data_IF_055847467774
#
_entry.id   IF_055847467774
#
_cell.length_a   1.000
_cell.length_b   1.000
_cell.length_c   1.000
_cell.angle_alpha   90.00
_cell.angle_beta   90.00
_cell.angle_gamma   90.00
#
_symmetry.space_group_name_H-M   'P 1'
#
loop_
_entity.id
_entity.type
_entity.pdbx_description
1 polymer ?
#
# COMPACT_ATOMS: atom_id res chain seq x y z
N UNK A 1 -32.84 19.10 -16.11
CA UNK A 1 -31.22 19.42 -15.52
C UNK A 1 -31.06 21.16 -15.40
N UNK A 2 -30.91 22.04 -14.63
CA UNK A 2 -30.18 22.97 -13.90
C UNK A 2 -29.07 22.94 -14.15
N UNK A 3 -28.70 24.18 -14.71
CA UNK A 3 -27.55 24.68 -15.02
C UNK A 3 -26.90 25.94 -13.96
N UNK A 4 -26.28 25.48 -13.56
CA UNK A 4 -25.94 26.96 -12.51
C UNK A 4 -24.20 27.01 -12.18
N UNK A 5 -23.99 28.44 -12.53
CA UNK A 5 -22.05 29.30 -11.94
C UNK A 5 -22.61 29.22 -10.83
N UNK A 6 -21.24 28.25 -9.40
CA UNK A 6 -21.20 28.42 -8.29
C UNK A 6 -19.98 29.66 -8.03
N UNK A 7 -19.83 29.89 -8.73
CA UNK A 7 -18.77 31.09 -8.68
C UNK A 7 -19.21 32.74 -9.02
N UNK A 8 -20.41 32.52 -9.78
CA UNK A 8 -20.80 33.82 -10.14
C UNK A 8 -19.91 34.58 -11.32
N UNK A 9 -19.80 35.54 -10.36
CA UNK A 9 -18.71 36.93 -11.49
C UNK A 9 -17.53 36.88 -10.85
N UNK A 10 -17.18 35.98 -9.73
CA UNK A 10 -15.84 35.76 -9.60
C UNK A 10 -14.82 35.51 -9.74
N UNK A 11 -14.60 34.70 -10.89
CA UNK A 11 -13.51 34.48 -11.67
C UNK A 11 -13.10 35.57 -12.97
N UNK A 12 -13.90 36.32 -12.77
CA UNK A 12 -13.72 37.84 -13.14
C UNK A 12 -12.52 38.99 -12.69
N UNK A 13 -12.28 38.68 -11.73
CA UNK A 13 -11.38 39.70 -10.41
C UNK A 13 -10.64 38.69 -9.31
N UNK A 14 -10.78 37.32 -9.10
CA UNK A 14 -10.16 36.28 -8.73
C UNK A 14 -10.12 35.53 -9.18
N UNK A 15 -8.23 34.46 -8.97
CA UNK A 15 -8.51 33.10 -9.42
C UNK A 15 -9.12 32.48 -9.13
N UNK A 16 -9.00 30.95 -9.67
CA UNK A 16 -10.23 29.79 -9.65
C UNK A 16 -9.94 29.22 -8.09
N UNK A 17 -8.66 29.35 -8.05
CA UNK A 17 -8.25 28.52 -6.46
C UNK A 17 -9.08 29.35 -5.05
N UNK A 18 -8.85 30.71 -5.41
CA UNK A 18 -9.66 31.60 -4.75
C UNK A 18 -10.94 31.52 -4.32
N UNK A 19 -11.74 31.56 -5.57
CA UNK A 19 -12.59 31.55 -5.78
C UNK A 19 -13.25 29.78 -4.89
N UNK A 20 -12.32 29.08 -5.59
CA UNK A 20 -12.93 27.69 -4.61
C UNK A 20 -13.00 27.77 -3.43
N UNK A 21 -11.56 28.42 -2.97
CA UNK A 21 -11.49 28.53 -1.30
C UNK A 21 -12.35 29.05 -0.44
N UNK A 22 -12.96 30.26 -0.99
CA UNK A 22 -14.30 30.93 -0.72
C UNK A 22 -15.59 30.11 -0.64
N UNK A 23 -15.64 29.37 -1.57
CA UNK A 23 -16.77 28.51 -1.66
C UNK A 23 -16.67 27.19 -0.66
N UNK A 24 -15.73 26.51 -0.21
CA UNK A 24 -15.63 25.83 0.43
C UNK A 24 -15.48 26.04 2.09
N UNK A 25 -15.22 28.07 2.30
CA UNK A 25 -15.05 28.50 3.55
C UNK A 25 -16.51 28.53 3.72
N UNK A 26 -17.47 29.09 2.70
CA UNK A 26 -18.83 29.12 2.97
C UNK A 26 -19.92 28.22 2.77
N UNK A 27 -19.55 26.97 2.21
CA UNK A 27 -20.15 25.86 2.81
C UNK A 27 -19.73 25.21 4.10
N UNK A 28 -18.66 25.44 4.31
CA UNK A 28 -18.03 24.83 5.46
C UNK A 28 -18.76 25.49 6.89
N UNK A 29 -18.78 26.84 7.06
CA UNK A 29 -19.55 27.60 8.06
C UNK A 29 -20.94 27.31 7.76
N UNK A 30 -21.80 26.95 6.57
CA UNK A 30 -23.19 27.05 6.67
C UNK A 30 -23.64 25.20 7.53
N UNK A 31 -22.30 24.40 7.12
CA UNK A 31 -22.63 23.45 8.07
C UNK A 31 -22.01 23.42 9.80
N UNK A 32 -21.99 24.15 9.99
CA UNK A 32 -21.63 24.68 11.48
C UNK A 32 -22.70 25.19 12.16
N UNK A 33 -22.73 26.43 11.80
CA UNK A 33 -24.00 27.50 11.67
C UNK A 33 -24.67 28.15 10.68
N UNK A 34 -26.03 27.56 9.85
CA UNK A 34 -26.67 27.98 8.93
C UNK A 34 -26.87 29.40 9.33
N UNK A 35 -27.53 30.03 10.24
CA UNK A 35 -28.08 31.07 10.55
C UNK A 35 -27.02 32.33 10.69
N UNK A 36 -26.11 31.90 11.51
CA UNK A 36 -24.83 32.87 11.66
C UNK A 36 -24.25 33.13 10.07
N UNK A 37 -24.46 32.23 9.53
CA UNK A 37 -23.60 32.47 8.34
C UNK A 37 -24.34 33.05 7.46
N UNK A 38 -25.74 33.12 7.24
CA UNK A 38 -26.44 33.62 6.46
C UNK A 38 -26.37 35.02 7.35
N UNK A 39 -26.73 35.02 8.36
CA UNK A 39 -26.45 36.63 8.58
C UNK A 39 -24.95 37.38 7.87
N UNK A 40 -24.49 36.85 8.26
CA UNK A 40 -22.79 37.07 7.94
C UNK A 40 -22.75 37.54 6.70
N UNK A 41 -23.28 36.70 5.68
CA UNK A 41 -23.09 37.15 4.10
C UNK A 41 -24.36 38.22 4.08
N UNK A 42 -25.21 38.16 4.23
CA UNK A 42 -27.01 38.69 4.45
C UNK A 42 -26.58 40.40 5.15
N UNK A 43 -25.38 40.49 5.72
CA UNK A 43 -25.93 41.41 7.08
C UNK A 43 -26.45 43.14 6.53
N UNK A 44 -26.01 43.52 5.39
CA UNK A 44 -26.40 44.61 4.96
C UNK A 44 -27.76 45.02 3.99
N UNK A 45 -28.60 45.73 4.70
CA UNK A 45 -29.72 45.57 3.61
C UNK A 45 -29.66 46.24 2.18
N UNK A 46 -28.47 47.07 2.21
CA UNK A 46 -28.55 47.71 0.84
C UNK A 46 -27.69 47.01 0.05
N UNK A 47 -27.11 45.46 0.29
CA UNK A 47 -26.68 44.70 -0.89
C UNK A 47 -27.58 43.77 -1.64
N UNK A 48 -28.02 43.45 -2.70
CA UNK A 48 -28.83 42.98 -3.85
C UNK A 48 -27.80 41.54 -4.03
N UNK A 49 -28.66 40.73 -3.95
CA UNK A 49 -28.26 39.52 -4.73
C UNK A 49 -29.01 39.37 -6.10
N UNK A 50 -28.21 39.73 -7.11
CA UNK A 50 -28.68 39.54 -9.14
C UNK A 50 -29.83 38.27 -8.75
N UNK A 51 -30.39 38.54 -9.78
CA UNK A 51 -31.56 37.51 -10.27
C UNK A 51 -31.07 36.13 -10.93
N UNK A 52 -29.56 36.82 -11.07
CA UNK A 52 -28.82 34.89 -11.87
C UNK A 52 -27.59 35.05 -10.89
N UNK A 53 -27.47 35.37 -9.87
CA UNK A 53 -26.50 35.06 -8.66
C UNK A 53 -26.72 34.36 -7.52
N UNK A 54 -25.99 33.57 -6.80
CA UNK A 54 -26.13 32.63 -5.91
C UNK A 54 -25.75 33.69 -4.62
N UNK A 55 -24.58 34.41 -4.80
CA UNK A 55 -24.15 35.07 -3.84
C UNK A 55 -24.13 36.31 -3.92
N UNK A 56 -24.71 37.34 -2.72
CA UNK A 56 -24.63 38.93 -2.98
C UNK A 56 -23.41 39.53 -3.46
N UNK A 57 -23.61 40.78 -4.50
CA UNK A 57 -22.98 40.88 -5.04
C UNK A 57 -22.03 41.87 -4.20
N UNK A 58 -20.82 41.72 -3.49
CA UNK A 58 -20.14 42.59 -2.59
C UNK A 58 -18.68 43.04 -3.70
N UNK A 59 -17.91 44.04 -2.79
CA UNK A 59 -16.72 44.62 -3.42
C UNK A 59 -15.96 43.44 -2.97
N UNK A 60 -14.32 43.50 -3.49
CA UNK A 60 -13.22 42.79 -2.94
C UNK A 60 -13.05 42.84 -1.45
N UNK A 61 -13.12 43.84 -1.06
CA UNK A 61 -12.91 44.31 0.32
C UNK A 61 -13.66 44.12 0.86
N UNK A 62 -15.40 43.64 1.14
CA UNK A 62 -16.20 43.17 1.57
C UNK A 62 -15.91 41.77 1.69
N UNK A 63 -15.44 40.91 0.75
CA UNK A 63 -15.48 39.64 0.73
C UNK A 63 -14.12 39.42 1.81
N UNK A 64 -13.30 40.31 1.89
CA UNK A 64 -12.25 40.16 3.21
C UNK A 64 -12.43 39.79 4.21
N UNK A 65 -13.29 40.71 4.82
CA UNK A 65 -13.94 40.72 5.71
C UNK A 65 -14.90 39.86 5.96
N UNK A 66 -15.95 39.69 5.40
CA UNK A 66 -17.18 38.02 5.34
C UNK A 66 -16.47 37.10 5.34
N UNK A 67 -14.90 36.65 5.13
CA UNK A 67 -14.48 35.45 4.95
C UNK A 67 -14.28 35.57 6.04
N UNK A 68 -12.93 36.48 6.74
CA UNK A 68 -12.59 36.69 8.10
C UNK A 68 -13.18 36.18 9.23
N UNK A 69 -15.02 36.84 9.14
CA UNK A 69 -16.11 36.53 10.04
C UNK A 69 -16.16 35.11 9.64
N UNK A 70 -16.13 34.65 9.00
CA UNK A 70 -16.94 33.26 8.60
C UNK A 70 -15.78 32.33 9.36
N UNK A 71 -14.50 32.36 8.96
CA UNK A 71 -13.44 31.66 9.75
C UNK A 71 -13.94 31.74 10.92
N UNK A 72 -14.04 32.80 11.43
CA UNK A 72 -14.01 32.82 13.22
C UNK A 72 -14.98 32.35 13.43
N UNK A 73 -16.19 32.38 12.61
CA UNK A 73 -17.36 31.63 12.96
C UNK A 73 -17.04 30.21 13.53
N UNK A 74 -16.62 29.40 12.32
CA UNK A 74 -15.83 28.07 12.31
C UNK A 74 -15.12 27.63 13.41
N UNK A 75 -14.30 28.40 14.37
CA UNK A 75 -13.25 28.36 15.20
C UNK A 75 -14.31 28.57 15.92
N UNK A 76 -15.35 29.09 16.35
CA UNK A 76 -15.64 29.50 17.68
C UNK A 76 -16.74 28.19 17.76
N UNK A 77 -17.63 27.81 16.77
CA UNK A 77 -18.57 26.42 16.94
C UNK A 77 -17.54 25.42 17.07
N UNK A 78 -16.93 25.26 16.44
CA UNK A 78 -15.75 23.86 16.89
C UNK A 78 -15.05 23.79 18.49
N UNK A 79 -14.53 25.04 18.65
CA UNK A 79 -14.07 24.80 20.08
C UNK A 79 -15.37 24.92 21.19
N UNK A 80 -15.99 25.38 20.95
CA UNK A 80 -17.30 25.08 21.67
C UNK A 80 -17.88 23.55 21.78
N UNK A 81 -18.15 23.08 20.99
CA UNK A 81 -18.13 21.64 20.25
C UNK A 81 -17.25 20.59 21.20
N UNK A 82 -15.90 20.98 20.83
CA UNK A 82 -15.01 20.23 21.21
C UNK A 82 -13.95 20.58 22.77
N UNK A 83 -14.72 21.34 23.05
CA UNK A 83 -14.04 22.23 24.60
C UNK A 83 -12.11 22.63 24.14
N UNK A 84 -11.82 22.74 23.13
CA UNK A 84 -10.70 23.52 23.05
C UNK A 84 -10.64 24.49 22.61
N UNK A 85 -9.48 24.95 23.31
CA UNK A 85 -8.63 26.74 22.68
C UNK A 85 -8.34 26.74 21.32
N UNK A 86 -8.93 27.79 21.13
CA UNK A 86 -8.89 28.73 19.71
C UNK A 86 -7.61 28.82 19.81
N UNK A 87 -6.61 29.41 20.51
CA UNK A 87 -5.44 30.20 20.54
C UNK A 87 -4.35 28.83 20.39
N UNK A 88 -4.80 27.29 20.25
CA UNK A 88 -3.69 26.67 20.51
C UNK A 88 -3.45 25.86 19.18
N UNK A 89 -4.37 26.71 18.17
CA UNK A 89 -4.41 25.98 16.71
C UNK A 89 -3.30 26.79 15.96
N UNK A 90 -2.86 25.75 15.25
CA UNK A 90 -1.55 26.58 14.24
C UNK A 90 -2.58 26.64 12.80
N UNK A 91 -1.55 27.30 12.22
CA UNK A 91 -2.85 28.09 10.58
C UNK A 91 -2.29 26.95 9.79
N UNK A 92 -1.73 25.95 9.43
CA UNK A 92 -2.06 24.41 9.25
C UNK A 92 -3.30 23.67 9.50
N UNK A 93 -3.39 24.11 10.95
CA UNK A 93 -4.62 23.46 11.83
C UNK A 93 -6.24 23.53 11.30
N UNK A 94 -6.13 24.94 11.13
CA UNK A 94 -7.12 26.43 11.28
C UNK A 94 -7.30 25.80 9.35
N UNK A 95 -6.49 25.49 9.09
CA UNK A 95 -6.70 24.83 6.96
C UNK A 95 -7.32 23.87 6.81
N UNK A 96 -7.19 22.63 7.61
CA UNK A 96 -7.37 21.55 7.54
C UNK A 96 -8.61 21.97 7.87
N UNK A 97 -8.95 22.25 9.30
CA UNK A 97 -10.62 22.61 9.55
C UNK A 97 -11.36 22.98 8.84
N UNK A 98 -11.18 23.91 7.93
CA UNK A 98 -11.80 24.77 7.27
C UNK A 98 -11.85 23.76 5.75
N UNK A 99 -11.02 22.99 5.57
CA UNK A 99 -11.03 22.17 4.29
C UNK A 99 -12.08 20.66 4.82
N UNK A 100 -12.31 20.46 5.78
CA UNK A 100 -12.94 19.47 6.47
C UNK A 100 -12.47 17.97 6.94
N UNK A 101 -11.03 18.14 7.14
CA UNK A 101 -9.95 17.27 8.62
C UNK A 101 -10.42 17.65 9.25
N UNK A 102 -10.33 16.69 10.39
CA UNK A 102 -10.46 16.34 12.31
C UNK A 102 -9.40 16.80 12.69
N UNK A 103 -8.96 17.90 13.28
CA UNK A 103 -7.68 18.70 13.84
C UNK A 103 -7.52 18.12 15.27
N UNK A 104 -8.74 17.46 15.92
CA UNK A 104 -8.61 17.22 17.09
C UNK A 104 -7.67 16.36 17.47
N UNK A 105 -7.02 15.53 17.25
CA UNK A 105 -5.69 14.46 17.22
C UNK A 105 -4.95 15.33 17.36
N UNK A 106 -4.62 16.14 16.05
CA UNK A 106 -3.54 16.72 16.79
C UNK A 106 -2.75 18.06 17.43
N UNK A 107 -4.50 18.43 17.86
CA UNK A 107 -4.29 19.71 18.41
C UNK A 107 -4.14 19.02 20.28
N UNK A 108 -5.18 17.89 20.63
CA UNK A 108 -4.65 17.67 21.80
C UNK A 108 -3.15 16.69 22.05
N UNK A 109 -2.44 16.43 21.21
CA UNK A 109 -1.21 15.87 21.04
C UNK A 109 -0.25 16.78 21.49
N UNK A 110 -0.81 18.18 20.54
CA UNK A 110 0.08 19.06 21.07
C UNK A 110 0.19 20.00 22.68
N UNK A 111 -1.13 19.64 22.86
CA UNK A 111 -1.00 20.10 24.34
C UNK A 111 -0.65 19.30 25.22
N UNK A 112 -0.62 17.93 25.33
CA UNK A 112 -0.18 17.19 26.02
C UNK A 112 1.68 17.44 26.25
N UNK A 113 2.01 16.93 25.11
CA UNK A 113 3.42 17.44 24.52
C UNK A 113 3.71 19.05 25.58
N UNK A 114 3.20 20.08 25.08
CA UNK A 114 3.48 21.31 25.97
C UNK A 114 3.28 21.42 27.08
N UNK A 115 2.01 20.59 27.88
CA UNK A 115 2.41 20.16 29.62
C UNK A 115 3.46 19.75 29.96
N UNK A 116 3.90 18.48 29.33
CA UNK A 116 5.04 17.83 29.82
C UNK A 116 6.48 18.70 29.54
N UNK A 117 6.44 19.79 28.31
CA UNK A 117 7.73 20.57 28.48
C UNK A 117 7.64 21.53 29.20
N UNK A 118 6.54 22.10 29.76
CA UNK A 118 6.19 23.09 30.80
C UNK A 118 6.24 22.45 32.56
N UNK A 119 5.86 21.32 32.28
CA UNK A 119 6.78 20.34 33.85
C UNK A 119 8.39 20.62 34.16
N UNK A 120 8.83 21.01 32.99
CA UNK A 120 10.65 21.18 33.72
C UNK A 120 11.59 19.92 33.26
N UNK A 121 12.49 20.21 32.12
CA UNK A 121 13.13 19.68 32.13
C UNK A 121 14.50 19.39 33.25
N UNK A 122 13.94 18.20 33.76
CA UNK A 122 15.21 17.58 34.61
C UNK A 122 15.26 15.73 33.67
N UNK A 123 16.52 16.24 33.16
CA UNK A 123 17.54 15.22 31.98
C UNK A 123 17.86 14.71 33.49
N UNK A 124 17.09 13.42 34.14
CA UNK A 124 18.15 12.22 34.86
C UNK A 124 17.81 11.05 34.27
N UNK A 125 18.99 10.70 33.71
CA UNK A 125 19.01 9.40 33.05
C UNK A 125 17.84 8.28 33.65
N UNK A 126 17.06 7.52 33.40
CA UNK A 126 15.77 6.93 32.93
C UNK A 126 16.64 6.47 31.41
N UNK A 127 16.85 5.04 31.76
CA UNK A 127 16.89 3.85 30.68
C UNK A 127 15.29 3.96 29.99
N UNK A 128 15.53 3.48 29.19
CA UNK A 128 14.29 3.07 28.34
C UNK A 128 13.18 2.00 28.99
N UNK A 129 12.43 2.81 29.84
CA UNK A 129 11.75 1.86 31.09
C UNK A 129 10.13 2.41 30.50
N UNK A 130 10.11 1.12 30.14
CA UNK A 130 8.21 1.09 29.58
C UNK A 130 7.55 1.13 30.77
N UNK A 131 6.35 2.65 30.55
CA UNK A 131 5.84 3.37 31.83
C UNK A 131 4.57 1.89 31.80
N UNK A 132 4.90 1.36 33.27
CA UNK A 132 3.90 0.79 33.76
C UNK A 132 2.86 1.72 34.30
N UNK A 133 1.47 1.67 33.60
CA UNK A 133 0.20 2.30 33.96
C UNK A 133 -0.75 1.06 35.07
N UNK A 134 -0.99 1.68 36.02
CA UNK A 134 -1.86 0.63 36.50
C UNK A 134 -3.26 1.42 36.08
N UNK A 135 -4.30 0.94 35.66
CA UNK A 135 -6.12 0.96 35.50
C UNK A 135 -6.78 0.35 36.31
N UNK A 136 -7.23 0.91 37.17
CA UNK A 136 -8.64 0.19 37.73
C UNK A 136 -9.89 0.06 37.32
N UNK A 137 -10.54 -0.73 36.94
CA UNK A 137 -11.31 -1.02 36.19
C UNK A 137 -12.85 -1.23 36.96
N UNK A 138 -14.25 -0.45 36.62
CA UNK A 138 -15.15 -0.49 37.61
C UNK A 138 -15.80 -1.53 38.52
N UNK A 139 -15.07 -2.51 38.66
CA UNK A 139 -14.60 -4.04 39.65
C UNK A 139 -13.93 -3.84 40.42
N UNK A 140 -13.25 -2.46 40.37
CA UNK A 140 -11.42 -2.48 41.49
C UNK A 140 -10.56 -3.63 41.32
N UNK A 141 -10.46 -4.09 40.26
CA UNK A 141 -9.21 -4.57 40.13
C UNK A 141 -8.28 -3.54 39.19
N UNK A 142 -6.83 -3.97 39.73
CA UNK A 142 -5.64 -2.98 39.05
C UNK A 142 -4.87 -3.87 38.02
N UNK A 143 -5.23 -3.12 36.49
CA UNK A 143 -4.46 -3.87 35.49
C UNK A 143 -2.87 -2.72 35.45
N UNK A 144 -2.03 -3.74 35.25
CA UNK A 144 -0.68 -3.17 35.12
C UNK A 144 -0.35 -3.56 33.53
N UNK A 145 -0.37 -2.63 32.79
CA UNK A 145 -0.18 -2.74 31.44
C UNK A 145 1.55 -1.91 30.86
N UNK A 146 2.34 -2.61 30.37
CA UNK A 146 3.99 -1.85 29.99
C UNK A 146 3.60 -1.90 28.40
N UNK A 147 3.90 -0.60 28.25
CA UNK A 147 3.62 -0.13 26.90
C UNK A 147 4.93 0.39 25.66
N UNK A 148 5.44 -0.36 24.78
CA UNK A 148 6.06 0.58 24.13
C UNK A 148 5.54 1.25 23.12
N UNK A 149 5.04 2.84 23.41
CA UNK A 149 5.22 3.94 22.06
C UNK A 149 3.28 3.65 21.43
N UNK A 150 2.04 3.89 21.56
CA UNK A 150 0.73 4.04 21.34
C UNK A 150 1.46 4.60 20.10
N UNK A 151 2.08 5.06 19.16
CA UNK A 151 2.34 5.77 17.52
C UNK A 151 2.25 5.37 16.61
N UNK A 152 2.35 3.98 16.49
CA UNK A 152 2.40 2.91 15.38
C UNK A 152 0.76 2.40 14.92
N UNK A 153 -0.04 1.95 16.15
CA UNK A 153 -1.31 1.35 16.09
C UNK A 153 -2.30 2.18 15.09
N UNK A 154 -2.01 3.56 15.38
CA UNK A 154 -3.25 4.71 15.20
C UNK A 154 -3.00 4.92 13.76
N UNK A 155 -2.33 5.15 12.96
CA UNK A 155 -1.79 6.01 11.94
C UNK A 155 -1.87 4.72 10.62
N UNK A 156 -1.79 3.70 10.97
CA UNK A 156 -1.98 2.34 10.15
C UNK A 156 -3.29 1.71 9.69
N UNK A 157 -4.28 1.96 10.80
CA UNK A 157 -5.51 1.88 10.40
C UNK A 157 -6.15 2.58 9.12
N UNK A 158 -5.89 3.61 8.67
CA UNK A 158 -6.89 4.33 7.61
C UNK A 158 -6.26 4.36 6.23
N UNK A 159 -5.00 4.20 6.33
CA UNK A 159 -4.71 3.99 5.05
C UNK A 159 -4.52 1.98 4.54
N UNK A 160 -4.49 1.31 5.81
CA UNK A 160 -4.05 -0.27 5.48
C UNK A 160 -5.11 -1.17 5.58
N UNK A 161 -6.57 -0.83 5.14
CA UNK A 161 -7.56 -1.96 5.14
C UNK A 161 -7.26 -2.78 4.79
N UNK A 162 -6.67 -4.12 5.39
CA UNK A 162 -6.06 -5.49 4.97
C UNK A 162 -7.19 -6.13 4.38
N UNK A 163 -8.42 -5.96 5.31
CA UNK A 163 -9.96 -6.81 4.79
C UNK A 163 -9.93 -6.51 3.54
N UNK A 164 -10.63 -5.48 3.21
CA UNK A 164 -10.76 -4.71 1.47
C UNK A 164 -10.07 -5.59 0.56
N UNK A 165 -8.72 -5.08 0.89
CA UNK A 165 -7.78 -5.79 0.06
C UNK A 165 -7.84 -7.70 0.05
N UNK A 166 -7.79 -8.30 1.27
CA UNK A 166 -8.14 -9.59 1.34
C UNK A 166 -9.44 -9.94 0.67
N UNK A 167 -10.33 -9.32 0.26
CA UNK A 167 -11.92 -9.61 -0.21
C UNK A 167 -11.43 -9.61 -1.70
N UNK A 168 -10.81 -8.52 -2.14
CA UNK A 168 -10.37 -8.41 -3.59
C UNK A 168 -9.46 -9.40 -4.01
N UNK A 169 -8.51 -9.52 -3.31
CA UNK A 169 -7.85 -10.82 -3.55
C UNK A 169 -8.26 -12.35 -3.70
N UNK A 170 -9.87 -12.42 -3.04
CA UNK A 170 -10.42 -13.63 -3.32
C UNK A 170 -10.92 -13.56 -4.36
N UNK A 171 -10.75 -12.52 -5.12
CA UNK A 171 -11.68 -12.67 -6.60
C UNK A 171 -10.82 -12.85 -7.94
N UNK A 172 -9.02 -12.54 -7.66
CA UNK A 172 -8.42 -12.58 -8.20
C UNK A 172 -8.26 -14.43 -9.45
N UNK A 173 -9.08 -15.06 -8.93
CA UNK A 173 -9.01 -16.15 -9.78
C UNK A 173 -10.10 -15.97 -10.97
N UNK A 174 -11.43 -14.64 -10.48
CA UNK A 174 -11.68 -14.29 -12.17
C UNK A 174 -10.46 -14.00 -13.22
N UNK A 175 -9.71 -12.91 -12.57
CA UNK A 175 -9.20 -12.50 -13.49
C UNK A 175 -7.93 -13.59 -14.47
N UNK A 176 -8.02 -14.72 -13.64
CA UNK A 176 -6.96 -15.82 -14.07
C UNK A 176 -7.68 -16.19 -15.14
N UNK A 177 -8.51 -15.91 -15.53
CA UNK A 177 -9.93 -16.42 -17.02
C UNK A 177 -9.52 -15.97 -17.92
N UNK A 178 -9.21 -14.25 -17.55
CA UNK A 178 -8.88 -13.29 -19.14
C UNK A 178 -6.91 -13.23 -18.89
N UNK A 179 -6.37 -13.65 -19.39
CA UNK A 179 -5.12 -13.59 -19.44
C UNK A 179 -3.91 -13.66 -21.13
N UNK A 180 -3.67 -12.13 -21.28
CA UNK A 180 -2.95 -11.58 -22.34
C UNK A 180 -1.18 -11.65 -21.98
N UNK A 181 -1.25 -11.90 -23.35
CA UNK A 181 0.66 -12.37 -23.31
C UNK A 181 1.08 -11.81 -23.96
N UNK A 182 2.39 -10.85 -23.60
CA UNK A 182 3.11 -9.59 -24.29
C UNK A 182 4.05 -10.55 -24.99
N UNK A 183 4.17 -10.52 -25.99
CA UNK A 183 5.47 -11.35 -26.75
C UNK A 183 5.57 -10.37 -28.13
N UNK A 184 7.00 -9.86 -27.95
CA UNK A 184 7.39 -9.37 -29.33
C UNK A 184 7.36 -10.76 -30.67
N UNK A 185 7.59 -10.45 -31.71
CA UNK A 185 7.36 -11.25 -32.91
C UNK A 185 8.23 -11.31 -33.88
N UNK A 186 9.07 -10.65 -33.11
CA UNK A 186 11.12 -11.03 -33.85
C UNK A 186 11.66 -10.93 -33.06
N UNK A 187 12.20 -12.45 -33.27
CA UNK A 187 13.59 -13.27 -32.38
C UNK A 187 14.84 -12.97 -32.96
N UNK A 188 15.15 -12.44 -32.18
CA UNK A 188 17.19 -12.39 -32.78
C UNK A 188 17.50 -13.85 -32.48
N UNK A 189 18.34 -14.70 -33.64
CA UNK A 189 18.39 -16.26 -33.71
C UNK A 189 19.39 -16.35 -32.56
N UNK A 190 19.45 -15.87 -31.40
CA UNK A 190 20.35 -16.36 -30.13
C UNK A 190 19.73 -16.35 -28.85
N UNK A 191 17.90 -15.34 -29.06
CA UNK A 191 17.11 -15.06 -27.67
C UNK A 191 16.46 -16.72 -27.95
N UNK A 192 15.65 -16.78 -26.53
CA UNK A 192 15.38 -18.40 -26.13
C UNK A 192 13.53 -17.92 -26.01
N UNK A 193 13.14 -19.05 -26.29
CA UNK A 193 11.12 -18.81 -26.32
C UNK A 193 11.02 -19.30 -24.75
N UNK A 194 10.23 -18.44 -23.79
CA UNK A 194 10.09 -19.05 -22.80
C UNK A 194 8.25 -19.32 -22.60
N UNK A 195 8.22 -20.87 -22.68
CA UNK A 195 6.88 -21.51 -22.48
C UNK A 195 6.71 -21.80 -20.64
N UNK A 196 5.01 -20.91 -20.38
CA UNK A 196 4.50 -21.03 -18.97
C UNK A 196 3.39 -22.09 -18.98
N UNK A 197 3.94 -22.98 -17.93
CA UNK A 197 2.21 -23.76 -18.11
C UNK A 197 0.99 -22.83 -17.32
N UNK A 198 -0.38 -22.56 -17.67
CA UNK A 198 -1.15 -22.08 -17.71
C UNK A 198 -1.60 -22.67 -15.73
N UNK A 199 -1.17 -23.52 -15.35
CA UNK A 199 -1.80 -24.05 -14.13
C UNK A 199 -1.14 -23.56 -12.85
N UNK A 200 0.18 -23.19 -13.09
CA UNK A 200 1.31 -22.17 -12.58
C UNK A 200 0.93 -20.87 -12.47
N UNK A 201 0.99 -20.50 -13.71
CA UNK A 201 0.38 -19.03 -13.67
C UNK A 201 -0.73 -18.35 -13.17
N UNK A 202 -1.88 -19.31 -13.41
CA UNK A 202 -3.08 -19.38 -12.71
C UNK A 202 -3.05 -19.23 -10.74
N UNK A 203 -2.27 -19.87 -10.36
CA UNK A 203 -2.15 -20.29 -9.02
C UNK A 203 -1.26 -18.83 -8.42
N UNK A 204 -0.70 -18.66 -9.42
CA UNK A 204 0.33 -17.79 -8.59
C UNK A 204 -0.19 -16.21 -8.92
N UNK A 205 -1.20 -16.06 -9.78
CA UNK A 205 -2.23 -14.86 -9.79
C UNK A 205 -2.84 -14.95 -8.17
N UNK A 206 -3.88 -15.89 -8.35
CA UNK A 206 -4.62 -16.34 -6.76
C UNK A 206 -3.97 -16.34 -5.46
N UNK A 207 -2.38 -16.61 -5.59
CA UNK A 207 -2.00 -16.62 -4.21
C UNK A 207 -1.92 -14.84 -3.99
N UNK A 208 -1.54 -14.15 -5.26
CA UNK A 208 -1.34 -12.91 -5.06
C UNK A 208 -2.13 -11.79 -4.31
N UNK A 209 -1.37 -10.49 -4.17
CA UNK A 209 -2.28 -8.99 -3.81
C UNK A 209 -1.93 -8.44 -5.15
N UNK A 210 -3.20 -7.39 -5.23
CA UNK A 210 -3.64 -6.69 -6.18
C UNK A 210 -2.70 -4.77 -6.16
N UNK A 211 -1.89 -4.83 -4.96
CA UNK A 211 -1.35 -3.64 -4.69
C UNK A 211 0.13 -4.42 -4.23
N UNK A 212 -0.02 -4.92 -3.24
CA UNK A 212 1.76 -5.18 -3.25
C UNK A 212 2.55 -6.74 -3.96
N UNK A 213 3.59 -6.39 -4.40
CA UNK A 213 3.78 -7.32 -5.38
C UNK A 213 4.34 -8.41 -4.50
N UNK A 214 4.12 -9.62 -5.52
CA UNK A 214 4.40 -11.04 -5.01
C UNK A 214 5.82 -11.06 -6.10
N UNK A 215 6.54 -11.83 -5.55
CA UNK A 215 7.28 -12.45 -6.40
C UNK A 215 7.85 -14.64 -6.56
N UNK A 216 8.39 -14.88 -6.84
CA UNK A 216 9.14 -16.31 -6.93
C UNK A 216 9.77 -16.18 -7.89
N UNK A 217 10.95 -17.17 -7.82
CA UNK A 217 11.49 -18.21 -8.95
C UNK A 217 11.17 -19.08 -10.16
N UNK A 218 11.54 -18.62 -11.21
CA UNK A 218 11.46 -19.85 -12.11
C UNK A 218 12.33 -20.60 -12.58
N UNK A 219 12.16 -21.81 -12.87
CA UNK A 219 12.96 -23.45 -12.53
C UNK A 219 11.90 -24.23 -13.99
N UNK A 220 12.91 -24.30 -14.52
CA UNK A 220 12.77 -25.03 -16.08
C UNK A 220 14.04 -25.77 -16.79
N UNK A 221 13.59 -26.41 -17.99
CA UNK A 221 14.28 -27.29 -18.54
C UNK A 221 13.85 -27.12 -19.82
N UNK A 222 15.19 -27.09 -21.32
CA UNK A 222 14.35 -27.29 -22.49
C UNK A 222 14.32 -28.92 -22.79
N UNK A 223 12.70 -29.02 -23.59
CA UNK A 223 12.29 -29.98 -24.29
C UNK A 223 13.09 -30.97 -25.03
N UNK A 224 13.57 -31.94 -24.84
CA UNK A 224 14.20 -32.99 -26.06
C UNK A 224 14.04 -32.26 -27.59
N UNK A 225 15.51 -31.82 -28.05
CA UNK A 225 15.52 -31.82 -29.59
C UNK A 225 15.47 -29.99 -29.53
N UNK A 226 14.72 -29.73 -28.42
CA UNK A 226 14.86 -28.08 -28.86
C UNK A 226 15.81 -27.18 -27.77
N UNK A 227 16.74 -27.14 -27.87
CA UNK A 227 17.41 -26.07 -26.73
C UNK A 227 16.74 -24.95 -26.70
N UNK A 228 16.33 -24.06 -27.78
CA UNK A 228 15.90 -22.45 -27.84
C UNK A 228 14.91 -22.56 -27.26
N UNK A 229 13.97 -23.48 -26.91
CA UNK A 229 12.86 -23.61 -25.71
C UNK A 229 13.12 -23.50 -24.45
N UNK A 230 12.34 -22.38 -23.76
CA UNK A 230 12.83 -23.21 -22.25
C UNK A 230 11.14 -23.44 -21.56
N UNK A 231 11.38 -24.29 -21.02
CA UNK A 231 9.74 -25.12 -20.63
C UNK A 231 9.76 -24.91 -18.90
N UNK A 232 9.08 -23.88 -18.81
CA UNK A 232 9.21 -23.14 -17.35
C UNK A 232 8.13 -24.60 -16.32
N UNK A 233 8.90 -25.11 -15.59
CA UNK A 233 8.28 -26.45 -14.71
C UNK A 233 8.01 -25.91 -13.48
N UNK A 234 8.61 -25.30 -12.59
CA UNK A 234 8.07 -25.20 -11.17
C UNK A 234 8.96 -23.63 -10.85
N UNK A 235 7.62 -22.95 -9.87
CA UNK A 235 7.45 -21.38 -9.19
C UNK A 235 8.11 -22.18 -8.10
N UNK A 236 9.29 -21.31 -7.57
CA UNK A 236 9.59 -21.23 -5.78
C UNK A 236 9.74 -19.81 -5.39
N UNK A 237 8.66 -20.58 -4.20
CA UNK A 237 8.35 -19.06 -3.50
C UNK A 237 9.19 -19.55 -2.14
N UNK A 238 9.98 -18.04 -1.99
CA UNK A 238 11.10 -18.09 -0.57
C UNK A 238 10.16 -17.17 0.00
N UNK A 239 10.68 -17.20 0.98
CA UNK A 239 10.32 -15.92 2.61
C UNK A 239 10.61 -14.53 1.58
N UNK A 240 9.76 -13.92 2.00
CA UNK A 240 9.61 -12.36 0.82
C UNK A 240 8.77 -11.59 1.71
N UNK A 241 9.66 -10.09 2.03
CA UNK A 241 8.95 -8.80 1.71
C UNK A 241 8.84 -7.84 0.72
N UNK A 242 7.46 -7.93 0.16
CA UNK A 242 6.73 -7.18 -0.73
C UNK A 242 6.12 -5.82 -0.28
N UNK A 243 6.26 -4.79 -1.14
CA UNK A 243 6.16 -3.42 -1.12
C UNK A 243 5.37 -3.45 -2.59
N UNK A 244 4.86 -1.97 -2.73
CA UNK A 244 3.87 -1.53 -3.92
C UNK A 244 4.69 -1.55 -5.13
N UNK A 245 6.07 -1.38 -4.81
CA UNK A 245 6.83 -1.28 -6.20
C UNK A 245 8.49 -1.96 -6.15
N UNK A 246 8.50 -2.60 -5.16
CA UNK A 246 9.91 -3.87 -4.81
C UNK A 246 9.56 -4.94 -3.96
N UNK A 247 10.40 -5.97 -4.08
CA UNK A 247 10.34 -7.52 -3.20
C UNK A 247 12.09 -7.37 -2.59
N UNK A 248 11.86 -7.51 -1.56
CA UNK A 248 13.13 -8.17 -0.99
C UNK A 248 13.11 -9.63 -0.83
N UNK A 249 14.07 -9.85 -1.45
CA UNK A 249 14.16 -11.64 -0.79
C UNK A 249 15.79 -11.95 -0.42
N UNK A 250 15.84 -13.24 0.30
CA UNK A 250 16.82 -13.68 1.25
C UNK A 250 17.84 -13.63 0.32
N UNK A 251 19.21 -13.15 0.53
CA UNK A 251 20.65 -13.32 0.03
C UNK A 251 20.80 -15.07 -0.35
N UNK A 252 20.41 -16.00 0.29
CA UNK A 252 20.37 -17.23 -0.17
C UNK A 252 19.69 -17.56 -0.94
N UNK A 253 20.11 -17.66 -2.53
CA UNK A 253 19.11 -18.56 -3.27
C UNK A 253 18.60 -19.89 -3.19
N UNK A 254 17.59 -20.39 -3.73
CA UNK A 254 17.20 -21.79 -3.60
C UNK A 254 18.12 -22.80 -4.06
N UNK A 255 18.40 -23.83 -2.84
CA UNK A 255 19.68 -24.76 -3.07
C UNK A 255 19.48 -25.46 -4.31
N UNK A 256 20.23 -25.78 -5.02
CA UNK A 256 19.80 -27.04 -6.37
C UNK A 256 20.52 -28.20 -5.28
N UNK A 257 19.28 -28.75 -5.06
CA UNK A 257 18.90 -29.93 -3.86
C UNK A 257 17.14 -30.47 -4.55
N UNK A 258 17.48 -31.84 -4.07
CA UNK A 258 16.30 -32.57 -3.78
C UNK A 258 15.89 -32.34 -5.62
N UNK A 259 14.24 -31.84 -5.42
CA UNK A 259 13.38 -32.22 -6.85
C UNK A 259 14.05 -31.41 -7.86
N UNK A 260 14.76 -30.22 -7.43
CA UNK A 260 14.84 -29.39 -8.45
C UNK A 260 16.79 -29.85 -9.33
N UNK A 261 17.03 -30.78 -8.62
CA UNK A 261 18.27 -31.63 -9.06
C UNK A 261 18.15 -32.52 -9.52
N UNK A 262 16.79 -33.66 -9.44
CA UNK A 262 16.60 -34.99 -9.56
C UNK A 262 15.67 -34.84 -10.84
N UNK A 263 15.29 -33.65 -10.93
CA UNK A 263 14.32 -33.65 -12.39
C UNK A 263 15.27 -32.80 -13.39
N UNK A 264 16.29 -32.24 -13.01
CA UNK A 264 17.47 -31.36 -13.97
C UNK A 264 16.86 -29.95 -14.36
N UNK A 265 16.77 -29.20 -13.21
CA UNK A 265 15.57 -27.73 -13.66
C UNK A 265 16.85 -26.99 -13.34
N UNK A 266 17.18 -25.67 -14.74
CA UNK A 266 18.14 -24.66 -14.47
C UNK A 266 17.09 -23.54 -13.85
N UNK A 267 17.70 -22.69 -13.45
CA UNK A 267 17.19 -21.65 -12.81
C UNK A 267 16.81 -20.56 -14.31
N UNK A 268 16.17 -19.76 -14.89
CA UNK A 268 15.30 -19.54 -15.54
C UNK A 268 15.57 -17.35 -15.27
N UNK A 269 15.07 -17.58 -14.09
CA UNK A 269 14.57 -16.15 -14.06
C UNK A 269 13.97 -15.99 -12.63
N UNK A 270 12.98 -15.21 -12.62
CA UNK A 270 12.27 -14.94 -11.35
C UNK A 270 10.35 -14.25 -11.93
N UNK A 271 9.07 -14.19 -11.19
CA UNK A 271 8.36 -14.16 -11.58
C UNK A 271 7.40 -12.84 -10.98
N UNK A 272 7.38 -11.96 -10.98
CA UNK A 272 6.24 -11.01 -10.05
C UNK A 272 5.06 -10.28 -10.33
N UNK A 273 4.29 -10.23 -9.25
CA UNK A 273 2.91 -9.14 -9.84
C UNK A 273 3.35 -7.37 -9.67
N UNK A 274 2.41 -6.80 -10.51
CA UNK A 274 2.32 -5.60 -10.60
C UNK A 274 1.05 -4.81 -10.76
N UNK A 275 1.03 -3.73 -10.33
CA UNK A 275 -0.32 -2.97 -10.24
C UNK A 275 -0.65 -2.58 -11.81
N UNK A 276 0.44 -2.14 -12.60
CA UNK A 276 0.24 -1.29 -13.49
C UNK A 276 0.92 -2.33 -14.60
N UNK A 277 1.02 -1.71 -15.43
CA UNK A 277 1.44 -2.83 -17.00
C UNK A 277 2.30 -1.94 -17.62
N UNK A 278 3.55 -2.38 -17.98
CA UNK A 278 4.90 -1.19 -18.42
C UNK A 278 5.18 -2.17 -19.69
N UNK A 279 5.65 -1.63 -20.88
CA UNK A 279 6.59 -2.67 -21.87
C UNK A 279 8.55 -2.29 -21.71
N UNK A 280 8.47 -2.28 -20.29
CA UNK A 280 9.65 -2.26 -20.07
C UNK A 280 10.16 -2.84 -18.68
N UNK A 281 11.31 -2.85 -18.13
CA UNK A 281 11.77 -3.62 -16.80
C UNK A 281 11.60 -1.88 -16.44
N UNK A 282 11.11 -1.99 -15.03
CA UNK A 282 11.13 -0.29 -13.91
C UNK A 282 12.34 -0.57 -13.65
N UNK A 283 12.95 0.62 -12.82
CA UNK A 283 14.19 0.98 -12.49
C UNK A 283 14.23 -0.06 -10.98
N UNK A 284 12.99 -0.36 -10.56
CA UNK A 284 13.03 -0.68 -9.20
C UNK A 284 13.25 -2.77 -9.64
N UNK A 285 12.86 -2.89 -10.44
CA UNK A 285 12.94 -4.73 -11.24
C UNK A 285 14.42 -4.77 -11.75
N UNK A 286 14.93 -3.78 -12.50
CA UNK A 286 16.23 -4.15 -12.74
C UNK A 286 17.36 -3.97 -11.50
N UNK A 287 17.06 -2.99 -10.61
CA UNK A 287 17.69 -3.00 -9.58
C UNK A 287 17.90 -4.12 -8.82
N UNK A 288 16.66 -4.78 -8.28
CA UNK A 288 15.83 -5.94 -7.48
C UNK A 288 16.96 -7.11 -8.40
N UNK A 289 16.93 -7.23 -9.62
CA UNK A 289 17.53 -8.45 -10.38
C UNK A 289 19.17 -8.65 -10.46
N UNK A 290 19.65 -6.71 -10.74
CA UNK A 290 20.79 -6.99 -10.56
C UNK A 290 21.83 -7.35 -9.20
N UNK A 291 21.02 -7.62 -8.02
CA UNK A 291 21.20 -7.59 -6.40
C UNK A 291 21.37 -8.52 -6.06
N UNK A 292 20.04 -9.72 -7.49
CA UNK A 292 20.05 -11.27 -7.07
C UNK A 292 21.80 -11.71 -7.71
N UNK A 293 22.08 -11.16 -8.39
CA UNK A 293 23.56 -11.95 -8.98
C UNK A 293 24.98 -11.02 -8.86
N UNK A 294 25.95 -11.49 -8.43
CA UNK A 294 27.28 -11.00 -8.33
C UNK A 294 27.73 -10.86 -9.90
N UNK A 295 26.94 -11.75 -10.64
CA UNK A 295 27.51 -11.22 -12.27
C UNK A 295 26.37 -11.55 -12.95
N UNK A 296 26.90 -10.55 -14.55
CA UNK A 296 25.55 -10.46 -15.40
C UNK A 296 25.49 -12.39 -15.88
N UNK A 297 24.00 -12.51 -16.06
CA UNK A 297 23.79 -13.93 -16.44
C UNK A 297 22.83 -13.14 -17.29
N UNK A 298 22.91 -13.54 -18.78
CA UNK A 298 21.88 -13.14 -20.21
C UNK A 298 20.52 -13.58 -20.38
N UNK A 299 20.82 -15.42 -19.39
CA UNK A 299 19.81 -16.08 -19.83
C UNK A 299 18.85 -15.63 -18.43
N UNK A 300 18.73 -14.99 -17.70
CA UNK A 300 18.09 -14.93 -16.39
C UNK A 300 17.30 -13.82 -16.48
N UNK A 301 16.19 -14.04 -16.65
CA UNK A 301 14.65 -13.33 -17.30
C UNK A 301 13.65 -12.73 -15.89
N UNK A 302 13.14 -11.67 -16.38
CA UNK A 302 12.12 -11.37 -15.55
C UNK A 302 10.40 -11.24 -16.18
N UNK A 303 9.67 -12.22 -15.43
CA UNK A 303 8.46 -11.83 -15.78
C UNK A 303 7.48 -11.26 -14.74
N UNK A 304 6.93 -10.30 -15.80
CA UNK A 304 5.82 -9.75 -14.56
C UNK A 304 3.98 -9.97 -15.29
N UNK A 305 3.75 -10.23 -14.04
CA UNK A 305 2.21 -10.41 -14.26
C UNK A 305 1.34 -8.93 -13.94
N UNK A 306 0.66 -8.02 -14.56
CA UNK A 306 0.65 -6.75 -14.56
C UNK A 306 -1.00 -7.13 -14.53
N UNK A 307 -1.87 -6.50 -12.88
CA UNK A 307 -3.05 -6.80 -12.99
C UNK A 307 -4.25 -5.88 -13.41
N UNK A 308 -4.72 -5.82 -14.55
CA UNK A 308 -5.59 -5.20 -15.29
C UNK A 308 -6.81 -5.08 -14.56
N UNK A 309 -8.08 -4.18 -14.79
CA UNK A 309 -9.44 -4.42 -14.51
C UNK A 309 -10.03 -5.91 -15.32
N UNK A 310 -10.35 -6.52 -14.66
CA UNK A 310 -10.71 -7.97 -15.13
C UNK A 310 -10.27 -8.91 -16.37
N UNK A 311 -8.59 -9.09 -16.05
CA UNK A 311 -7.45 -9.51 -16.55
C UNK A 311 -6.29 -9.81 -15.75
N UNK A 312 -5.15 -10.07 -16.64
CA UNK A 312 -3.73 -10.10 -16.06
C UNK A 312 -3.21 -10.02 -17.68
N UNK A 313 -1.97 -9.47 -17.66
CA UNK A 313 -1.17 -9.06 -18.98
C UNK A 313 0.22 -9.57 -18.42
N UNK A 314 0.68 -10.75 -19.12
CA UNK A 314 1.99 -11.58 -18.81
C UNK A 314 2.86 -10.91 -19.77
N UNK A 315 3.90 -10.13 -19.49
CA UNK A 315 5.22 -10.35 -20.00
C UNK A 315 6.13 -10.63 -19.55
N UNK A 316 7.49 -11.00 -20.64
CA UNK A 316 8.72 -11.33 -20.00
C UNK A 316 10.21 -10.27 -20.39
N UNK A 317 11.15 -10.24 -19.50
CA UNK A 317 11.99 -9.36 -20.01
C UNK A 317 13.15 -9.59 -20.12
N UNK A 318 14.54 -9.44 -21.10
CA UNK A 318 15.72 -9.57 -20.62
C UNK A 318 16.24 -8.29 -20.17
N UNK A 319 17.49 -8.34 -19.21
CA UNK A 319 18.15 -7.38 -18.72
C UNK A 319 19.41 -7.57 -19.86
N UNK A 320 19.67 -5.88 -20.16
CA UNK A 320 20.90 -5.90 -20.90
C UNK A 320 22.14 -6.00 -20.01
N UNK A 321 23.19 -5.60 -20.49
CA UNK A 321 24.46 -5.77 -19.20
C UNK A 321 25.03 -4.40 -18.89
N UNK A 322 24.53 -3.78 -19.42
CA UNK A 322 24.27 -2.08 -19.31
C UNK A 322 23.09 -1.76 -18.10
N UNK A 323 22.61 -2.22 -18.65
CA UNK A 323 21.42 -2.35 -17.46
C UNK A 323 21.75 -2.84 -15.93
N UNK A 324 22.57 -4.15 -16.28
CA UNK A 324 22.97 -4.75 -14.85
C UNK A 324 23.54 -3.92 -14.18
N UNK A 325 24.52 -3.47 -14.38
CA UNK A 325 25.57 -2.52 -14.13
C UNK A 325 24.92 -1.03 -13.76
N UNK A 326 24.27 -0.67 -14.06
CA UNK A 326 23.88 0.48 -13.91
C UNK A 326 22.80 -0.01 -12.26
N UNK A 327 21.89 -0.87 -12.97
CA UNK A 327 21.35 -1.54 -11.27
C UNK A 327 22.10 -2.01 -10.19
N UNK A 328 23.15 -1.96 -10.25
CA UNK A 328 24.06 -2.85 -9.26
C UNK A 328 24.75 -1.38 -8.87
N UNK A 329 24.60 -0.30 -9.37
CA UNK A 329 25.13 1.05 -8.78
C UNK A 329 24.25 2.11 -8.18
N UNK A 330 22.59 1.49 -8.83
CA UNK A 330 21.54 2.17 -8.03
C UNK A 330 21.14 1.77 -6.79
N UNK A 331 21.48 3.22 -5.86
CA UNK A 331 20.99 3.38 -4.59
C UNK A 331 19.57 3.99 -4.58
N UNK A 332 18.95 4.96 -5.66
CA UNK A 332 17.82 5.53 -5.34
C UNK A 332 16.65 4.48 -5.43
N UNK A 333 15.66 4.11 -4.43
CA UNK A 333 14.83 3.04 -4.81
C UNK A 333 13.71 3.98 -4.28
N UNK A 334 13.30 5.03 -4.59
CA UNK A 334 12.21 6.11 -3.85
C UNK A 334 11.80 6.82 -4.83
N UNK A 335 12.52 6.99 -6.45
CA UNK A 335 12.07 7.55 -7.53
C UNK A 335 12.05 6.53 -8.77
N UNK A 336 10.69 6.65 -9.24
CA UNK A 336 10.67 5.83 -10.53
C UNK A 336 11.32 6.02 -11.34
N UNK A 337 11.82 7.04 -11.65
CA UNK A 337 13.11 7.55 -12.51
C UNK A 337 14.25 8.15 -12.15
N UNK A 338 15.02 7.12 -11.34
CA UNK A 338 16.41 7.28 -11.16
C UNK A 338 17.66 8.03 -12.34
N UNK A 339 19.10 8.79 -11.57
CA UNK A 339 19.48 9.32 -12.67
C UNK A 339 20.44 8.00 -13.64
N UNK A 340 19.83 8.06 -14.43
CA UNK A 340 21.06 7.46 -15.67
C UNK A 340 19.54 5.78 -15.75
N UNK A 341 18.80 5.57 -15.20
CA UNK A 341 17.99 5.55 -15.68
C UNK A 341 17.29 5.12 -17.28
N UNK A 342 17.44 4.37 -18.18
CA UNK A 342 17.34 3.79 -19.37
C UNK A 342 16.10 2.93 -19.47
N UNK A 343 15.16 3.24 -20.43
CA UNK A 343 13.94 1.94 -21.01
C UNK A 343 14.55 1.09 -21.71
N UNK A 344 15.48 1.47 -22.45
CA UNK A 344 16.29 0.77 -23.56
C UNK A 344 17.07 -0.96 -22.51
N UNK A 345 17.23 -0.62 -21.57
CA UNK A 345 18.36 -1.21 -20.91
C UNK A 345 17.57 -3.18 -20.58
N UNK A 346 16.11 -2.66 -21.04
CA UNK A 346 15.62 -4.11 -21.28
C UNK A 346 14.81 -4.64 -22.41
N UNK A 347 15.21 -5.65 -22.93
CA UNK A 347 13.92 -5.91 -23.87
C UNK A 347 13.11 -6.93 -24.11
N UNK A 348 11.97 -7.20 -24.30
CA UNK A 348 11.01 -8.01 -24.48
C UNK A 348 11.45 -9.57 -24.67
N UNK A 349 11.03 -10.49 -24.09
CA UNK A 349 11.40 -11.49 -24.84
C UNK A 349 10.03 -12.35 -25.19
N UNK A 350 10.52 -13.78 -26.19
CA UNK A 350 9.43 -14.64 -26.22
C UNK A 350 8.73 -14.94 -25.50
N UNK A 351 7.51 -14.68 -25.07
CA UNK A 351 6.70 -15.93 -24.12
C UNK A 351 5.48 -16.37 -24.57
N UNK A 352 4.82 -17.76 -24.36
CA UNK A 352 3.91 -18.42 -24.57
C UNK A 352 3.25 -19.40 -23.44
N UNK A 353 2.02 -19.13 -23.35
CA UNK A 353 1.34 -19.66 -22.36
C UNK A 353 0.89 -20.97 -22.92
N UNK A 354 1.01 -22.15 -22.50
CA UNK A 354 0.64 -23.30 -22.74
C UNK A 354 -0.43 -24.27 -21.89
N UNK A 355 -1.35 -24.82 -22.25
CA UNK A 355 -2.20 -25.57 -21.13
C UNK A 355 -1.73 -27.46 -21.39
N UNK A 356 -0.92 -27.51 -22.39
CA UNK A 356 -0.40 -29.09 -22.45
C UNK A 356 0.81 -29.24 -21.19
N UNK A 357 1.48 -28.46 -20.48
CA UNK A 357 2.24 -28.71 -19.73
C UNK A 357 1.63 -28.23 -18.43
N UNK A 358 2.08 -28.77 -17.64
CA UNK A 358 1.70 -28.89 -16.14
C UNK A 358 3.08 -28.58 -15.32
N UNK A 359 3.12 -27.67 -14.44
CA UNK A 359 4.47 -27.10 -13.72
C UNK A 359 3.64 -27.24 -12.51
N UNK A 360 4.80 -27.14 -11.34
CA UNK A 360 4.67 -27.84 -9.54
C UNK A 360 5.61 -25.97 -8.89
N UNK A 361 4.97 -26.57 -7.59
CA UNK A 361 5.61 -25.26 -7.24
C UNK A 361 6.60 -25.97 -5.94
N UNK A 362 7.49 -25.25 -5.30
CA UNK A 362 7.79 -25.33 -4.00
C UNK A 362 8.17 -24.18 -3.16
N UNK A 363 7.97 -24.47 -1.58
CA UNK A 363 7.32 -23.64 -0.77
C UNK A 363 8.32 -23.54 0.60
N UNK A 364 8.38 -22.65 1.46
CA UNK A 364 9.32 -22.91 2.81
C UNK A 364 8.61 -24.13 3.48
N UNK A 365 9.75 -24.46 4.31
CA UNK A 365 8.95 -26.16 5.21
C UNK A 365 8.00 -25.75 5.63
N UNK A 366 8.13 -24.50 6.45
CA UNK A 366 7.23 -24.02 7.44
C UNK A 366 6.10 -23.08 7.00
N UNK A 367 6.32 -23.04 5.25
CA UNK A 367 4.85 -22.72 4.76
C UNK A 367 4.59 -21.25 4.84
N UNK A 368 5.72 -20.62 5.27
CA UNK A 368 5.20 -19.28 5.70
C UNK A 368 5.99 -18.46 4.40
N UNK A 369 5.69 -17.89 3.12
CA UNK A 369 6.68 -17.19 2.28
C UNK A 369 6.68 -15.70 2.42
N UNK A 370 5.35 -14.77 2.91
CA UNK A 370 4.94 -14.02 3.12
C UNK A 370 4.92 -13.21 4.08
N UNK A 371 5.78 -12.49 4.02
CA UNK A 371 6.37 -11.62 5.50
C UNK A 371 5.52 -10.21 5.78
N UNK A 372 4.62 -10.03 4.68
CA UNK A 372 4.16 -8.34 5.16
C UNK A 372 3.73 -7.73 6.13
N UNK A 373 3.01 -9.27 6.67
CA UNK A 373 2.59 -8.72 7.94
C UNK A 373 3.45 -8.95 9.53
N UNK A 374 4.85 -9.24 8.80
CA UNK A 374 5.35 -10.17 10.07
C UNK A 374 6.98 -9.38 9.61
N UNK A 375 7.09 -8.51 9.10
CA UNK A 375 8.06 -7.43 8.24
C UNK A 375 9.10 -7.31 9.55
N UNK A 376 8.74 -7.07 10.91
CA UNK A 376 10.30 -7.40 12.09
C UNK A 376 10.68 -8.48 12.14
N UNK A 377 10.10 -9.59 11.76
CA UNK A 377 11.04 -10.90 12.00
C UNK A 377 11.35 -11.01 10.97
N UNK A 378 11.35 -10.35 9.45
CA UNK A 378 11.50 -10.84 8.29
C UNK A 378 13.41 -10.39 8.14
N UNK A 379 14.43 -11.23 7.89
CA UNK A 379 15.67 -11.30 7.79
C UNK A 379 16.52 -11.91 6.62
N UNK A 380 16.83 -10.95 5.74
CA UNK A 380 17.24 -11.21 4.18
C UNK A 380 18.34 -12.02 4.54
N UNK A 381 19.16 -12.65 5.91
CA UNK A 381 20.48 -13.23 5.88
C UNK A 381 19.80 -14.69 6.26
N UNK A 382 18.60 -14.95 6.69
CA UNK A 382 18.14 -16.04 6.91
C UNK A 382 18.37 -17.67 6.16
N UNK A 383 18.26 -18.59 6.47
CA UNK A 383 18.48 -19.86 5.35
C UNK A 383 17.06 -20.35 5.63
N UNK A 384 16.71 -21.12 4.88
CA UNK A 384 15.15 -21.68 4.52
C UNK A 384 15.56 -22.78 3.55
N UNK A 385 14.50 -24.13 3.75
CA UNK A 385 14.31 -24.88 3.45
C UNK A 385 13.56 -24.93 2.48
N UNK A 386 13.45 -25.80 1.35
CA UNK A 386 12.09 -26.18 0.63
C UNK A 386 11.60 -27.17 0.37
N UNK A 387 10.15 -27.28 0.52
CA UNK A 387 9.45 -28.22 -0.16
C UNK A 387 8.41 -28.32 -1.25
N UNK A 388 8.20 -29.15 -2.08
CA UNK A 388 7.09 -29.67 -3.00
C UNK A 388 5.84 -29.54 -2.40
N UNK A 389 5.38 -28.17 -2.63
CA UNK A 389 3.64 -28.12 -1.89
C UNK A 389 2.95 -26.96 -3.17
N UNK A 390 1.76 -26.84 -2.54
CA UNK A 390 0.86 -25.79 -2.93
C UNK A 390 1.28 -24.27 -1.83
N UNK A 391 1.42 -23.39 -2.53
CA UNK A 391 1.22 -21.76 -1.96
C UNK A 391 0.23 -21.71 -1.61
N UNK A 392 0.19 -21.18 -0.38
CA UNK A 392 -0.54 -20.19 0.44
C UNK A 392 -1.00 -19.01 0.08
N UNK A 393 -2.38 -18.72 0.50
CA UNK A 393 -2.37 -17.30 -0.21
C UNK A 393 -1.95 -16.29 0.49
N UNK A 394 -1.88 -14.90 -0.26
CA UNK A 394 -1.31 -13.53 0.47
C UNK A 394 -1.77 -13.30 2.23
N UNK A 395 -2.73 -13.36 2.31
CA UNK A 395 -4.01 -13.26 3.09
C UNK A 395 -4.21 -14.77 4.31
N UNK A 396 -3.61 -15.95 3.76
CA UNK A 396 -3.78 -17.13 4.44
C UNK A 396 -3.42 -16.57 6.20
N UNK A 397 -4.21 -17.59 6.92
CA UNK A 397 -4.02 -17.03 8.90
C UNK A 397 -2.40 -17.05 8.96
N UNK A 398 -2.08 -17.85 8.52
CA UNK A 398 -0.34 -18.44 9.13
C UNK A 398 0.68 -17.09 8.62
N UNK A 399 0.32 -16.25 7.16
CA UNK A 399 0.80 -15.16 6.92
C UNK A 399 0.68 -13.76 7.99
N UNK A 400 -0.26 -14.13 8.99
CA UNK A 400 -0.99 -12.79 9.21
C UNK A 400 -1.67 -13.54 11.02
N UNK A 401 0.05 -14.27 11.94
CA UNK A 401 -0.71 -14.62 13.16
C UNK A 401 -0.48 -13.71 13.87
N UNK A 402 -0.47 -12.25 14.06
CA UNK A 402 -0.67 -11.22 14.41
C UNK A 402 -2.55 -10.72 14.70
N UNK A 403 -2.76 -10.91 13.91
CA UNK A 403 -4.77 -10.54 13.94
C UNK A 403 -5.59 -11.42 14.29
N UNK A 404 -5.38 -12.94 14.41
CA UNK A 404 -5.76 -13.57 15.48
C UNK A 404 -5.01 -14.25 16.81
N UNK A 405 -4.41 -13.84 17.12
CA UNK A 405 -3.47 -13.25 18.75
C UNK A 405 -4.09 -12.15 19.05
N UNK A 406 -4.55 -11.50 18.79
CA UNK A 406 -4.97 -10.17 19.55
C UNK A 406 -6.90 -10.57 19.64
N UNK A 407 -7.43 -11.42 18.70
CA UNK A 407 -8.65 -12.01 19.55
C UNK A 407 -8.64 -12.63 20.16
N UNK A 408 -7.58 -13.98 20.68
CA UNK A 408 -7.99 -14.84 21.51
C UNK A 408 -7.63 -14.12 23.19
N UNK A 409 -6.91 -13.47 23.04
CA UNK A 409 -6.59 -12.18 24.37
C UNK A 409 -8.10 -11.61 24.57
N UNK A 410 -9.02 -10.88 23.65
CA UNK A 410 -10.03 -10.65 24.12
C UNK A 410 -11.19 -11.93 24.53
N UNK A 411 -11.05 -12.92 24.08
CA UNK A 411 -12.02 -13.97 24.50
C UNK A 411 -11.63 -14.86 25.81
N UNK A 412 -10.70 -14.29 26.32
CA UNK A 412 -10.59 -14.82 27.84
C UNK A 412 -10.71 -14.09 28.46
N UNK A 413 -11.37 -13.21 28.90
CA UNK A 413 -12.57 -12.53 29.56
C UNK A 413 -14.29 -12.96 29.28
N UNK A 414 -14.51 -13.79 28.25
CA UNK A 414 -15.80 -14.06 28.20
C UNK A 414 -16.34 -15.46 29.32
N UNK A 415 -16.29 -15.16 30.46
CA UNK A 415 -17.09 -16.61 31.37
C UNK A 415 -18.49 -16.48 30.91
N UNK A 416 -19.07 -17.60 30.65
CA UNK A 416 -20.34 -17.56 30.35
C UNK A 416 -21.26 -17.11 31.56
N UNK A 417 -22.33 -16.17 30.98
CA UNK A 417 -23.11 -15.66 32.23
C UNK A 417 -23.80 -16.73 32.87
N UNK A 418 -23.79 -16.92 34.20
CA UNK A 418 -24.30 -18.16 35.38
C UNK A 418 -25.31 -18.71 34.85
N UNK A 419 -26.63 -18.36 33.73
CA UNK A 419 -27.45 -18.98 33.46
C UNK A 419 -27.57 -18.90 31.83
N UNK A 420 -26.42 -19.17 31.22
CA UNK A 420 -26.39 -19.66 29.52
C UNK A 420 -26.17 -21.36 29.59
N UNK A 421 -27.22 -21.89 29.00
CA UNK A 421 -27.39 -23.15 29.00
C UNK A 421 -26.39 -23.59 28.11
N UNK A 422 -25.82 -24.80 28.21
CA UNK A 422 -25.16 -26.06 27.03
C UNK A 422 -25.83 -26.78 26.90
N UNK A 423 -26.80 -26.37 25.59
CA UNK A 423 -27.97 -27.21 25.03
C UNK A 423 -27.38 -28.26 23.95
N UNK A 424 -26.09 -28.38 23.72
CA UNK A 424 -25.14 -29.18 23.29
C UNK A 424 -24.35 -30.49 23.93
N UNK A 425 -24.59 -30.25 25.30
CA UNK A 425 -23.75 -31.21 26.66
C UNK A 425 -24.59 -32.24 26.55
#
# INVERSE_FOLDING_TARGET
MALFNFYDDWLTRISPYTAFSRVILILRALGFDSEGTKQIIWSNSGVITESHHIWPSLTDEQWIEVESKLRDLILEEYSKKYNLDVQSLTQSEIRDLILGQDVRFSTIRRQEIAEIEKSGGQVENKEITAQKSISTNIHGEQIVTVTTTNYEQATFSSKNEWRNRALAASNLHQRAKNIYVASEEFVDDDSYTYVIPKNILQKFIQVSDLRIQVGAYLYGKSPSGHSEVKEIKCLVFVPQLGSTNSIQFPKSKPEYEGYLKEEGLELLGWIHSQSQDFDYMTSYDITTQSRMFEHYDPRFIDMTASYTPGSVTLAAFELSERGFEWGKSNKDMMSDSPEGFEKSFSKKSQLIMSDKILGTYMVPEDEIWNYFFMGAIFNSNDLYNLKVDIPLSFYDAVHRPIHFTNFAQLEAGNEEEAYQEDVFS
#
